data_IF_179677946744
#
_entry.id   IF_179677946744
#
_cell.length_a   1.000
_cell.length_b   1.000
_cell.length_c   1.000
_cell.angle_alpha   90.00
_cell.angle_beta   90.00
_cell.angle_gamma   90.00
#
_symmetry.space_group_name_H-M   'P 1'
#
loop_
_entity.id
_entity.type
_entity.pdbx_description
1 polymer ?
#
# COMPACT_ATOMS: atom_id res chain seq x y z
N UNK A 1 -2.27 -18.19 -11.78
CA UNK A 1 -1.73 -17.07 -12.15
C UNK A 1 -2.35 -15.97 -13.53
N UNK A 2 -2.94 -15.94 -13.37
CA UNK A 2 -3.00 -14.77 -14.92
C UNK A 2 -1.64 -13.36 -15.05
N UNK A 3 -0.88 -13.07 -15.88
CA UNK A 3 0.65 -12.37 -15.97
C UNK A 3 -0.24 -12.09 -17.18
N UNK A 4 0.24 -10.89 -17.42
CA UNK A 4 -0.04 -9.79 -18.42
C UNK A 4 0.76 -8.67 -18.50
N UNK A 5 1.92 -7.97 -19.62
CA UNK A 5 2.68 -7.51 -20.24
C UNK A 5 1.62 -6.02 -20.43
N UNK A 6 1.86 -5.13 -19.86
CA UNK A 6 1.44 -3.46 -19.87
C UNK A 6 2.01 -3.51 -21.83
N UNK A 7 1.60 -2.36 -22.39
CA UNK A 7 2.44 -2.01 -23.49
C UNK A 7 3.18 -1.28 -23.77
N UNK A 8 3.52 -0.89 -22.13
CA UNK A 8 4.18 0.29 -21.71
C UNK A 8 5.77 -0.70 -20.94
N UNK A 9 5.58 -1.90 -21.03
CA UNK A 9 6.58 -3.06 -20.40
C UNK A 9 6.87 -2.97 -19.17
N UNK A 10 5.58 -3.12 -18.60
CA UNK A 10 5.11 -2.63 -16.91
C UNK A 10 4.85 -4.50 -16.84
N UNK A 11 4.86 -5.42 -15.86
CA UNK A 11 4.41 -6.06 -15.81
C UNK A 11 2.95 -6.18 -14.48
N UNK A 12 2.06 -6.92 -15.03
CA UNK A 12 0.95 -6.65 -13.88
C UNK A 12 0.34 -8.49 -13.84
N UNK A 13 0.15 -8.71 -12.70
CA UNK A 13 -0.31 -10.12 -12.59
C UNK A 13 -2.21 -9.91 -11.80
N UNK A 14 -3.26 -10.32 -11.89
CA UNK A 14 -4.24 -10.97 -11.45
C UNK A 14 -3.78 -12.44 -11.02
N UNK A 15 -3.86 -12.19 -9.50
CA UNK A 15 -4.00 -13.81 -8.70
C UNK A 15 -5.64 -14.08 -8.75
N UNK A 16 -6.43 -15.14 -9.71
CA UNK A 16 -7.62 -15.39 -9.39
C UNK A 16 -7.14 -16.07 -8.03
N UNK A 17 -7.98 -15.56 -7.03
CA UNK A 17 -7.89 -16.29 -5.59
C UNK A 17 -8.38 -17.57 -5.54
N UNK A 18 -7.77 -18.24 -4.94
CA UNK A 18 -7.87 -20.06 -4.76
C UNK A 18 -9.31 -20.03 -3.98
N UNK A 19 -10.47 -20.97 -4.94
CA UNK A 19 -11.79 -21.09 -3.94
C UNK A 19 -11.79 -21.79 -2.80
N UNK A 20 -10.81 -22.38 -2.50
CA UNK A 20 -10.47 -23.93 -1.01
C UNK A 20 -10.72 -22.45 -0.12
N UNK A 21 -10.33 -21.60 -0.03
CA UNK A 21 -9.31 -20.95 1.48
C UNK A 21 -10.26 -20.35 2.63
N UNK A 22 -10.82 -21.29 3.41
CA UNK A 22 -11.87 -21.12 4.45
C UNK A 22 -11.18 -20.29 5.31
N UNK A 23 -12.05 -19.56 6.14
CA UNK A 23 -11.22 -18.66 7.46
C UNK A 23 -10.68 -18.93 8.43
N UNK A 24 -9.81 -19.46 8.62
CA UNK A 24 -9.08 -20.05 9.48
C UNK A 24 -9.11 -19.68 11.05
N UNK A 25 -9.47 -20.93 12.14
CA UNK A 25 -9.57 -20.73 13.22
C UNK A 25 -8.79 -19.56 13.91
N UNK A 26 -7.44 -19.53 13.12
CA UNK A 26 -6.26 -17.93 13.74
C UNK A 26 -7.10 -16.81 13.68
N UNK A 27 -7.88 -16.71 12.26
CA UNK A 27 -8.56 -15.35 12.11
C UNK A 27 -9.14 -15.03 12.76
N UNK A 28 -10.58 -16.02 13.53
CA UNK A 28 -11.52 -15.88 14.52
C UNK A 28 -10.49 -15.25 16.13
N UNK A 29 -9.73 -16.35 16.65
CA UNK A 29 -8.70 -15.83 17.60
C UNK A 29 -8.26 -14.10 17.35
N UNK A 30 -7.55 -13.95 16.25
CA UNK A 30 -7.16 -12.35 16.39
C UNK A 30 -8.10 -11.53 16.62
N UNK A 31 -9.47 -11.80 16.12
CA UNK A 31 -10.34 -10.96 15.74
C UNK A 31 -10.95 -10.79 17.31
N UNK A 32 -10.92 -11.67 18.30
CA UNK A 32 -11.30 -11.71 19.60
C UNK A 32 -10.25 -11.10 20.11
N UNK A 33 -8.92 -11.57 20.35
CA UNK A 33 -7.70 -10.50 20.78
C UNK A 33 -7.52 -9.28 20.71
N UNK A 34 -7.80 -8.85 19.53
CA UNK A 34 -8.25 -7.09 19.17
C UNK A 34 -9.38 -6.02 19.52
N UNK A 35 -10.31 -7.16 20.02
CA UNK A 35 -11.77 -6.91 20.95
C UNK A 35 -11.70 -6.49 22.02
N UNK A 36 -10.95 -7.13 22.90
CA UNK A 36 -10.06 -7.27 24.41
C UNK A 36 -9.30 -5.94 24.33
N UNK A 37 -8.57 -5.57 23.67
CA UNK A 37 -7.35 -4.75 23.43
C UNK A 37 -7.81 -3.01 23.17
N UNK A 38 -8.48 -2.93 22.44
CA UNK A 38 -9.10 -1.45 21.37
C UNK A 38 -9.32 -0.54 22.57
N UNK A 39 -9.94 -1.22 23.62
CA UNK A 39 -10.13 -0.31 24.61
C UNK A 39 -8.96 0.57 24.83
N UNK A 40 -7.54 0.54 24.58
CA UNK A 40 -6.42 1.31 24.94
C UNK A 40 -5.78 1.69 23.82
N UNK A 41 -6.45 2.17 22.62
CA UNK A 41 -6.03 2.66 21.31
C UNK A 41 -5.04 3.52 21.38
N UNK A 42 -4.05 2.81 20.61
CA UNK A 42 -2.61 3.52 20.48
C UNK A 42 -2.76 4.29 18.79
N UNK A 43 -3.54 3.86 18.42
CA UNK A 43 -4.35 4.62 17.00
C UNK A 43 -5.80 4.76 16.44
N UNK A 44 -6.11 6.43 16.74
CA UNK A 44 -6.94 6.97 16.63
C UNK A 44 -7.81 6.89 15.00
N UNK A 45 -6.90 6.90 14.16
CA UNK A 45 -7.35 6.97 12.96
C UNK A 45 -6.96 6.06 11.90
N UNK A 46 -7.48 5.49 10.64
CA UNK A 46 -7.00 4.65 9.64
C UNK A 46 -7.32 5.20 8.06
N UNK A 47 -6.68 5.00 7.08
CA UNK A 47 -6.93 5.45 5.67
C UNK A 47 -6.64 4.06 5.22
N UNK A 48 -7.88 3.44 4.91
CA UNK A 48 -7.73 2.21 3.28
C UNK A 48 -7.45 2.77 2.25
N UNK A 49 -6.42 2.47 1.23
CA UNK A 49 -6.60 3.84 -0.29
C UNK A 49 -6.29 2.12 -0.63
N UNK A 50 -7.50 2.27 -1.24
CA UNK A 50 -7.76 0.79 -1.90
C UNK A 50 -7.80 1.06 -3.56
N UNK A 51 -6.93 0.87 -4.44
CA UNK A 51 -6.72 1.64 -5.77
C UNK A 51 -6.96 0.37 -7.02
N UNK A 52 -7.97 -0.88 -6.36
CA UNK A 52 -7.81 -2.00 -7.48
C UNK A 52 -9.30 -1.32 -7.94
N UNK A 53 -9.46 -1.55 -9.00
CA UNK A 53 -10.68 -1.47 -10.58
C UNK A 53 -11.03 -2.57 -10.71
N UNK A 54 -11.39 -3.25 -9.67
CA UNK A 54 -11.93 -4.78 -9.88
C UNK A 54 -12.46 -5.47 -8.65
N UNK A 55 -12.97 -6.36 -9.29
CA UNK A 55 -13.89 -7.54 -8.37
C UNK A 55 -13.32 -8.45 -7.34
N UNK A 56 -11.84 -8.03 -7.47
CA UNK A 56 -10.88 -9.11 -6.56
C UNK A 56 -11.11 -8.60 -4.94
N UNK A 57 -11.86 -7.32 -4.84
CA UNK A 57 -12.88 -7.30 -3.63
C UNK A 57 -13.37 -7.92 -3.46
N UNK A 58 -13.51 -9.42 -3.82
CA UNK A 58 -15.02 -10.54 -3.73
C UNK A 58 -15.46 -10.29 -2.46
N UNK A 59 -16.61 -11.14 -2.47
CA UNK A 59 -17.40 -11.33 -1.05
C UNK A 59 -16.30 -12.55 -0.42
N UNK A 60 -15.46 -12.76 -0.32
CA UNK A 60 -14.33 -13.60 0.48
C UNK A 60 -13.58 -12.37 2.01
N UNK A 61 -14.04 -13.43 3.10
CA UNK A 61 -13.32 -12.67 4.23
C UNK A 61 -11.82 -12.85 4.04
N UNK A 62 -11.17 -12.15 5.13
CA UNK A 62 -11.33 -10.64 5.34
C UNK A 62 -11.53 -10.23 3.75
N UNK A 63 -12.50 -9.38 3.85
CA UNK A 63 -12.66 -7.91 2.54
C UNK A 63 -12.69 -6.52 3.14
N UNK A 64 -11.93 -5.44 2.35
CA UNK A 64 -11.64 -4.25 3.00
C UNK A 64 -13.11 -3.47 3.76
N UNK A 65 -14.00 -3.83 2.91
CA UNK A 65 -15.14 -3.27 3.75
C UNK A 65 -15.76 -3.97 4.99
N UNK A 66 -15.37 -5.31 5.28
CA UNK A 66 -15.16 -5.73 6.58
C UNK A 66 -14.28 -5.38 7.21
N UNK A 67 -13.13 -5.09 7.02
CA UNK A 67 -11.85 -4.90 7.87
C UNK A 67 -12.28 -3.26 8.14
N UNK A 68 -12.67 -2.43 7.62
CA UNK A 68 -13.00 -1.48 7.53
C UNK A 68 -14.06 -1.18 8.98
N UNK A 69 -15.29 -1.75 8.68
CA UNK A 69 -16.50 -1.95 9.84
C UNK A 69 -15.78 -2.75 10.91
N UNK A 70 -15.09 -3.71 11.26
CA UNK A 70 -14.55 -4.27 12.05
C UNK A 70 -13.87 -3.49 13.24
N UNK A 71 -12.46 -2.74 12.17
CA UNK A 71 -11.78 -1.83 12.66
C UNK A 71 -12.34 -1.00 13.67
N UNK A 72 -13.28 -0.12 12.97
CA UNK A 72 -14.05 0.81 13.35
C UNK A 72 -14.80 0.27 14.43
N UNK A 73 -15.03 -0.56 14.78
CA UNK A 73 -16.16 -1.19 15.50
C UNK A 73 -15.53 -1.20 17.08
N UNK A 74 -13.88 -1.70 16.81
CA UNK A 74 -13.44 -1.83 17.79
C UNK A 74 -12.47 -0.85 18.05
N UNK A 75 -12.65 0.47 17.85
CA UNK A 75 -12.08 1.68 18.16
C UNK A 75 -11.17 2.51 17.42
N UNK A 76 -10.71 2.01 16.18
CA UNK A 76 -10.07 2.72 15.15
C UNK A 76 -10.85 3.09 13.48
N UNK A 77 -11.15 4.43 14.33
CA UNK A 77 -11.63 5.06 13.08
C UNK A 77 -10.97 5.14 11.54
N UNK A 78 -11.89 3.84 11.08
CA UNK A 78 -11.27 3.33 9.37
C UNK A 78 -11.95 3.87 8.70
N UNK A 79 -11.58 4.45 7.76
CA UNK A 79 -11.62 4.75 6.23
C UNK A 79 -11.71 4.49 4.83
N UNK A 80 -12.45 4.14 4.11
CA UNK A 80 -12.20 2.91 3.19
C UNK A 80 -12.45 4.24 1.53
N UNK A 81 -10.91 4.83 1.17
CA UNK A 81 -11.52 5.14 -0.11
C UNK A 81 -10.93 4.17 -1.40
N UNK A 82 -11.82 3.83 -2.34
CA UNK A 82 -11.64 3.21 -3.16
C UNK A 82 -11.55 3.68 -4.98
N UNK A 83 -11.32 5.30 -4.58
CA UNK A 83 -10.98 6.08 -5.74
C UNK A 83 -9.91 6.85 -5.46
N UNK A 84 -8.82 6.42 -5.54
CA UNK A 84 -7.56 7.09 -4.78
C UNK A 84 -6.89 7.83 -6.04
N UNK A 85 -6.97 9.52 -5.48
CA UNK A 85 -6.30 10.30 -6.50
C UNK A 85 -4.93 10.67 -5.81
N UNK A 86 -4.14 11.54 -6.76
CA UNK A 86 -3.15 11.66 -6.52
C UNK A 86 -3.60 13.26 -4.87
N UNK A 87 -4.75 13.41 -5.34
CA UNK A 87 -4.66 14.62 -4.13
C UNK A 87 -5.29 14.17 -2.36
N UNK A 88 -5.74 12.77 -2.60
CA UNK A 88 -5.99 11.59 -1.35
C UNK A 88 -4.43 11.14 -0.80
N UNK A 89 -3.03 11.08 -1.76
CA UNK A 89 -2.16 10.55 -1.03
C UNK A 89 -1.50 11.73 -0.19
N UNK A 90 -1.99 13.25 -0.67
CA UNK A 90 -1.28 14.71 -0.13
C UNK A 90 -2.22 14.80 1.19
N UNK A 91 -2.70 13.71 1.79
CA UNK A 91 -3.34 14.07 2.91
C UNK A 91 -3.12 13.11 3.50
N UNK A 92 -2.10 12.01 3.67
CA UNK A 92 -2.37 10.69 4.37
C UNK A 92 -1.97 11.21 6.15
N UNK A 93 -0.92 12.12 6.02
CA UNK A 93 -0.46 12.53 7.45
C UNK A 93 -1.65 13.15 8.58
N UNK A 94 -3.16 12.90 7.56
CA UNK A 94 -4.72 13.12 8.46
C UNK A 94 -4.70 11.73 8.89
N UNK A 95 -3.46 10.90 9.40
CA UNK A 95 -4.10 9.60 9.21
C UNK A 95 -3.34 8.83 10.56
N UNK A 96 -3.36 8.48 11.80
CA UNK A 96 -2.44 7.32 12.12
C UNK A 96 -1.66 6.13 11.51
N UNK A 97 -2.20 5.56 10.71
CA UNK A 97 -2.54 4.52 9.71
C UNK A 97 -2.98 4.54 8.58
N UNK A 98 -1.97 4.25 7.20
CA UNK A 98 -2.08 4.09 6.28
C UNK A 98 -2.03 3.09 5.63
N UNK A 99 -2.81 2.62 4.78
CA UNK A 99 -3.07 1.10 4.41
C UNK A 99 -2.97 1.49 2.57
N UNK A 100 -1.19 0.68 2.05
CA UNK A 100 -1.57 1.68 0.29
C UNK A 100 -1.80 -0.53 -0.23
N UNK A 101 -3.18 -0.23 -0.95
CA UNK A 101 -3.81 -1.35 -1.33
C UNK A 101 -3.77 -1.14 -2.86
N UNK A 102 -2.50 -0.78 -3.72
CA UNK A 102 -2.55 -0.22 -4.77
C UNK A 102 -1.99 -1.32 -6.02
N UNK A 103 -2.20 -1.50 -7.22
CA UNK A 103 -0.73 -2.28 -8.05
C UNK A 103 0.30 -1.17 -7.51
N UNK A 104 1.57 -2.23 -8.32
CA UNK A 104 2.86 -1.59 -8.28
C UNK A 104 3.84 -2.21 -9.24
N UNK A 105 4.61 -1.35 -9.73
CA UNK A 105 5.55 -2.04 -10.51
C UNK A 105 7.09 -1.90 -10.04
N UNK A 106 8.07 -2.10 -10.64
CA UNK A 106 9.49 -1.54 -10.60
C UNK A 106 9.51 -1.20 -12.11
N UNK A 107 9.32 -0.26 -12.84
CA UNK A 107 8.93 0.81 -14.13
C UNK A 107 9.92 1.46 -14.28
N UNK A 108 10.25 1.66 -15.72
CA UNK A 108 11.30 2.19 -16.03
C UNK A 108 10.59 3.13 -16.36
N UNK A 109 11.12 4.31 -16.46
CA UNK A 109 10.63 5.86 -17.02
C UNK A 109 11.29 6.70 -17.40
N UNK A 110 10.95 7.53 -18.27
CA UNK A 110 11.85 8.45 -18.90
C UNK A 110 11.80 10.02 -17.63
N UNK A 111 13.18 9.96 -17.25
CA UNK A 111 12.61 11.35 -16.33
C UNK A 111 13.54 12.75 -17.19
N UNK A 112 14.18 12.78 -18.33
CA UNK A 112 15.05 14.16 -18.88
C UNK A 112 14.54 13.45 -19.93
N UNK A 113 13.75 14.34 -21.02
CA UNK A 113 13.34 14.69 -22.09
C UNK A 113 14.51 14.48 -23.08
N UNK A 114 15.43 15.75 -22.71
CA UNK A 114 16.24 15.94 -23.32
C UNK A 114 17.37 15.41 -23.95
N UNK A 115 17.50 14.45 -22.76
CA UNK A 115 18.90 13.93 -22.73
C UNK A 115 19.00 12.23 -22.54
N UNK A 116 17.32 11.67 -22.76
CA UNK A 116 16.57 10.68 -22.72
C UNK A 116 17.38 9.67 -21.81
N UNK A 117 17.41 10.19 -20.78
CA UNK A 117 17.54 9.56 -19.68
C UNK A 117 16.44 8.94 -18.73
N UNK A 118 16.66 7.38 -18.73
CA UNK A 118 15.71 6.19 -18.16
C UNK A 118 15.86 6.65 -16.45
N UNK A 119 14.87 6.38 -15.36
CA UNK A 119 15.43 5.66 -14.09
C UNK A 119 14.20 4.30 -14.17
N UNK A 120 14.59 3.73 -13.30
CA UNK A 120 13.97 2.21 -12.64
C UNK A 120 13.32 2.60 -11.64
N UNK A 121 12.14 2.49 -10.87
CA UNK A 121 12.04 2.59 -9.93
C UNK A 121 10.56 2.03 -9.29
N UNK A 122 10.34 2.06 -8.16
CA UNK A 122 8.80 1.53 -7.63
C UNK A 122 8.12 2.21 -7.89
N UNK A 123 7.09 2.29 -8.10
CA UNK A 123 5.62 3.04 -8.43
C UNK A 123 4.63 2.37 -8.14
N UNK A 124 3.25 3.26 -7.70
CA UNK A 124 2.15 3.00 -7.12
C UNK A 124 1.35 4.00 -7.97
N UNK A 125 0.27 2.83 -8.79
CA UNK A 125 -0.37 3.22 -9.67
C UNK A 125 -1.91 3.33 -8.58
N UNK A 126 -2.42 4.74 -9.17
CA UNK A 126 -3.15 5.06 -8.59
C UNK A 126 -5.01 4.83 -10.10
N UNK A 127 -6.25 5.04 -9.10
CA UNK A 127 -7.47 4.85 -9.70
C UNK A 127 -7.52 6.11 -10.79
N UNK A 128 -7.08 7.18 -10.40
CA UNK A 128 -7.08 8.78 -10.93
C UNK A 128 -6.69 8.53 -12.31
N UNK A 129 -7.61 8.56 -13.45
CA UNK A 129 -7.33 8.49 -15.02
C UNK A 129 -6.39 9.89 -15.29
N UNK A 130 -5.24 9.68 -16.26
CA UNK A 130 -5.07 11.11 -16.98
C UNK A 130 -5.93 11.45 -17.74
N UNK A 131 -6.57 12.76 -18.14
CA UNK A 131 -6.60 13.52 -18.24
C UNK A 131 -6.29 14.98 -19.09
N UNK A 132 -6.82 15.81 -19.84
CA UNK A 132 -6.24 17.15 -19.75
C UNK A 132 -6.56 17.81 -18.80
N UNK A 133 -7.56 17.37 -18.17
CA UNK A 133 -7.76 19.20 -16.80
C UNK A 133 -6.41 18.72 -15.38
N UNK A 134 -6.99 16.96 -15.85
CA UNK A 134 -5.75 16.18 -14.39
C UNK A 134 -4.02 17.15 -14.60
N UNK A 135 -4.31 17.05 -15.88
CA UNK A 135 -2.31 17.12 -16.78
C UNK A 135 -2.16 18.52 -15.86
N UNK A 136 -3.36 19.30 -16.66
CA UNK A 136 -2.77 20.96 -16.14
C UNK A 136 -2.29 20.61 -14.54
N UNK A 137 -3.64 20.42 -14.18
CA UNK A 137 -3.61 20.73 -12.16
C UNK A 137 -2.35 20.05 -12.09
N UNK A 138 -1.65 19.03 -12.29
CA UNK A 138 -0.91 17.88 -11.60
C UNK A 138 0.93 18.70 -12.77
N UNK A 139 0.68 19.50 -13.77
CA UNK A 139 1.87 19.85 -14.47
C UNK A 139 2.97 19.64 -13.83
N UNK A 140 3.35 20.65 -13.02
CA UNK A 140 4.39 20.58 -12.29
C UNK A 140 5.18 19.32 -11.31
N UNK A 141 4.33 18.37 -10.94
CA UNK A 141 4.36 17.01 -10.77
C UNK A 141 5.05 16.11 -11.66
N UNK A 142 4.27 16.49 -12.96
CA UNK A 142 4.49 15.54 -14.20
C UNK A 142 5.78 16.04 -14.80
N UNK A 143 6.43 17.18 -14.82
CA UNK A 143 7.46 18.40 -14.85
C UNK A 143 8.82 17.58 -14.23
N UNK A 144 8.49 17.26 -13.23
CA UNK A 144 9.53 17.06 -11.88
C UNK A 144 9.23 15.31 -12.02
N UNK A 145 8.85 14.80 -13.01
CA UNK A 145 8.43 12.99 -12.79
C UNK A 145 7.72 12.75 -11.07
N UNK A 146 7.38 13.35 -10.25
CA UNK A 146 6.85 13.21 -8.88
C UNK A 146 5.52 12.00 -9.44
N UNK A 147 4.76 12.55 -10.56
CA UNK A 147 3.70 11.59 -11.05
C UNK A 147 3.89 11.26 -12.45
N UNK A 148 3.74 9.86 -12.66
CA UNK A 148 3.71 9.23 -14.14
C UNK A 148 2.93 9.49 -14.86
N UNK A 149 2.96 8.63 -16.01
CA UNK A 149 1.58 8.23 -16.32
C UNK A 149 1.67 6.88 -17.14
N UNK A 150 0.38 5.59 -16.85
CA UNK A 150 0.66 4.26 -17.13
C UNK A 150 -0.45 3.68 -17.55
N UNK A 151 -0.82 3.47 -18.72
CA UNK A 151 -1.79 2.91 -19.43
C UNK A 151 -2.87 3.79 -19.20
N UNK A 152 -3.03 5.27 -19.36
CA UNK A 152 -3.65 6.47 -18.91
C UNK A 152 -4.75 6.70 -17.44
N UNK A 153 -3.99 5.93 -16.39
CA UNK A 153 -3.93 6.43 -15.27
C UNK A 153 -2.46 7.26 -14.76
N UNK A 154 -2.73 7.91 -13.62
CA UNK A 154 -1.40 8.15 -12.90
C UNK A 154 -0.62 7.45 -12.01
N UNK A 155 0.86 6.98 -11.78
CA UNK A 155 1.44 6.80 -11.00
C UNK A 155 2.06 7.40 -10.37
N UNK A 156 2.88 7.15 -8.80
CA UNK A 156 3.09 8.29 -7.47
C UNK A 156 4.90 7.21 -8.17
N UNK A 157 5.67 8.34 -7.56
CA UNK A 157 7.15 7.66 -7.28
C UNK A 157 7.68 8.29 -6.36
N UNK A 158 8.71 7.60 -5.84
CA UNK A 158 9.62 8.42 -4.24
C UNK A 158 9.72 9.72 -4.39
N UNK A 159 9.80 10.98 -5.89
CA UNK A 159 9.58 11.76 -5.69
C UNK A 159 8.27 13.14 -5.70
N UNK A 160 7.03 12.31 -5.22
CA UNK A 160 5.88 12.65 -4.84
C UNK A 160 6.32 13.03 -3.85
N UNK A 161 6.69 11.52 -2.42
CA UNK A 161 6.29 11.17 -1.22
C UNK A 161 7.55 12.78 -0.39
N UNK A 162 8.29 12.69 -1.47
CA UNK A 162 9.88 13.88 -1.05
C UNK A 162 8.74 15.08 -0.84
N UNK A 163 8.15 15.05 -1.75
CA UNK A 163 7.70 16.71 -2.64
C UNK A 163 6.36 16.91 -1.86
N UNK A 164 5.93 16.23 -1.32
CA UNK A 164 4.15 16.58 -0.46
C UNK A 164 4.63 16.57 0.92
N UNK A 165 5.86 15.45 1.32
CA UNK A 165 6.04 15.33 2.69
C UNK A 165 7.30 16.25 3.73
N UNK A 166 7.49 17.01 2.58
CA UNK A 166 9.06 18.03 3.83
C UNK A 166 8.48 18.32 5.04
N UNK A 167 9.61 18.07 5.44
CA UNK A 167 9.73 18.54 6.89
C UNK A 167 9.10 17.69 7.70
N UNK A 168 9.01 16.47 7.82
CA UNK A 168 8.35 15.46 8.69
C UNK A 168 6.95 15.57 8.93
N UNK A 169 6.25 16.07 7.93
CA UNK A 169 4.57 16.06 7.80
C UNK A 169 3.82 14.91 8.05
N UNK A 170 4.49 13.59 7.33
CA UNK A 170 3.85 12.01 7.68
C UNK A 170 3.77 12.50 9.57
N UNK A 171 4.14 13.09 10.24
CA UNK A 171 4.38 12.69 11.91
C UNK A 171 4.00 11.56 11.98
N UNK A 172 4.63 10.59 12.57
CA UNK A 172 4.39 9.36 13.18
C UNK A 172 3.05 8.23 12.62
N UNK A 173 3.22 8.47 11.41
CA UNK A 173 2.17 7.94 10.67
C UNK A 173 2.73 6.42 10.37
N UNK A 174 2.01 5.36 10.28
CA UNK A 174 2.65 4.00 10.52
C UNK A 174 2.04 3.77 8.71
N UNK A 175 2.64 2.95 8.12
CA UNK A 175 2.88 2.67 6.57
C UNK A 175 2.51 1.26 6.01
N UNK A 176 1.60 1.08 6.11
CA UNK A 176 1.89 -0.55 5.47
C UNK A 176 1.23 -0.67 3.91
N UNK A 177 1.96 -1.00 3.25
CA UNK A 177 1.66 -1.34 1.80
C UNK A 177 1.82 -2.91 1.27
N UNK A 178 0.59 -2.94 0.47
CA UNK A 178 -0.07 -4.27 0.09
C UNK A 178 0.63 -4.13 -1.38
N UNK A 179 1.66 -3.27 -1.74
CA UNK A 179 1.76 -3.36 -3.24
C UNK A 179 2.75 -4.00 -3.54
N UNK A 180 2.75 -4.54 -5.25
CA UNK A 180 4.00 -5.54 -5.75
C UNK A 180 4.68 -4.49 -5.76
N UNK A 181 6.09 -5.19 -5.32
CA UNK A 181 7.85 -4.48 -5.58
C UNK A 181 7.87 -3.21 -5.10
N UNK A 182 7.34 -2.84 -4.55
CA UNK A 182 7.58 -2.00 -2.98
C UNK A 182 8.59 -1.33 -2.83
N UNK A 183 9.75 -2.69 -2.71
CA UNK A 183 10.61 -2.28 -2.20
C UNK A 183 11.80 -3.34 -3.53
N UNK A 184 11.25 -2.79 -4.43
CA UNK A 184 11.74 -3.61 -5.90
C UNK A 184 11.76 -4.64 -6.08
N UNK A 185 12.56 -5.74 -6.69
CA UNK A 185 12.78 -7.00 -6.98
C UNK A 185 13.58 -7.82 -6.41
N UNK A 186 13.41 -8.91 -6.60
CA UNK A 186 14.74 -10.01 -5.59
C UNK A 186 15.95 -9.29 -6.95
N UNK A 187 17.19 -9.62 -5.96
CA UNK A 187 18.31 -8.98 -6.26
C UNK A 187 18.56 -7.77 -6.72
N UNK A 188 17.32 -6.94 -7.00
CA UNK A 188 17.76 -5.28 -7.21
C UNK A 188 16.71 -4.47 -5.72
N UNK A 189 16.89 -4.47 -4.65
CA UNK A 189 16.22 -4.04 -3.55
C UNK A 189 15.93 -2.29 -3.76
N UNK A 190 15.17 -2.03 -4.04
CA UNK A 190 14.84 -0.12 -3.86
C UNK A 190 13.71 0.33 -2.63
N UNK A 191 14.71 1.38 -2.17
CA UNK A 191 14.47 1.60 -0.78
C UNK A 191 13.37 3.02 -1.08
N UNK A 192 13.91 3.66 -1.95
CA UNK A 192 13.81 4.73 -2.50
C UNK A 192 12.15 5.08 -1.80
N UNK A 193 11.61 4.38 -2.07
CA UNK A 193 9.97 4.48 -1.63
C UNK A 193 9.78 4.82 -0.26
N UNK A 194 10.07 4.16 0.69
CA UNK A 194 10.02 4.15 1.70
C UNK A 194 10.95 4.90 2.58
N UNK A 195 12.07 5.44 1.92
CA UNK A 195 13.20 6.14 2.41
C UNK A 195 12.34 7.76 2.19
N UNK A 196 11.97 8.21 1.18
CA UNK A 196 11.12 9.50 1.03
C UNK A 196 9.89 9.31 1.91
N UNK A 197 8.95 8.42 2.40
CA UNK A 197 8.09 8.86 2.87
C UNK A 197 8.59 8.63 4.69
N UNK A 198 9.88 7.96 5.23
CA UNK A 198 10.37 8.29 6.35
C UNK A 198 10.77 9.07 6.57
N UNK A 199 11.90 9.78 5.35
CA UNK A 199 11.89 11.06 5.34
C UNK A 199 10.90 12.36 5.44
N UNK A 200 9.91 12.34 5.00
CA UNK A 200 8.52 12.73 5.64
C UNK A 200 8.17 12.50 6.75
N UNK A 201 8.41 11.69 8.09
CA UNK A 201 8.43 11.74 9.27
C UNK A 201 7.08 10.46 9.43
N UNK A 202 7.18 9.58 8.60
CA UNK A 202 6.67 8.03 8.86
C UNK A 202 7.31 7.44 10.07
N UNK A 203 6.54 6.93 10.98
CA UNK A 203 6.99 6.27 12.19
C UNK A 203 7.63 4.49 11.49
N UNK A 204 6.90 3.83 10.71
CA UNK A 204 7.15 3.05 10.11
C UNK A 204 6.61 2.89 8.72
N UNK A 205 7.75 1.98 7.88
CA UNK A 205 6.66 1.62 6.47
C UNK A 205 6.93 0.03 6.29
N UNK A 206 6.16 -0.13 6.12
CA UNK A 206 6.20 -2.03 5.60
C UNK A 206 5.90 -1.95 4.17
N UNK A 207 6.75 -3.08 3.16
CA UNK A 207 5.74 -3.47 2.24
C UNK A 207 6.80 -4.74 1.81
N UNK A 208 6.23 -5.19 0.62
CA UNK A 208 7.01 -6.31 -0.29
C UNK A 208 8.01 -6.46 -1.22
N UNK A 209 8.85 -6.91 -1.44
CA UNK A 209 10.25 -7.36 -2.34
C UNK A 209 9.38 -8.00 -3.46
N UNK A 210 9.51 -7.70 -4.86
CA UNK A 210 8.72 -8.69 -5.43
C UNK A 210 7.15 -8.82 -5.65
N UNK A 211 6.40 -9.61 -6.57
CA UNK A 211 4.97 -9.78 -6.95
C UNK A 211 4.34 -10.30 -5.38
N UNK A 212 3.27 -9.68 -4.74
CA UNK A 212 2.90 -10.48 -3.63
C UNK A 212 1.17 -10.81 -3.80
N UNK A 213 1.06 -11.80 -3.75
CA UNK A 213 -0.32 -12.33 -3.72
C UNK A 213 -1.31 -11.71 -3.15
N UNK A 214 -2.43 -11.39 -3.66
CA UNK A 214 -3.61 -10.58 -3.13
C UNK A 214 -4.12 -11.34 -1.64
N UNK A 215 -4.41 -12.42 -1.36
CA UNK A 215 -4.92 -13.22 -0.29
C UNK A 215 -3.84 -13.25 0.70
N UNK A 216 -2.62 -13.98 0.52
CA UNK A 216 -1.27 -13.55 1.09
C UNK A 216 -1.42 -11.76 1.65
N UNK A 217 -0.99 -11.04 1.16
CA UNK A 217 -0.85 -9.57 1.45
C UNK A 217 -2.42 -9.19 2.31
N UNK A 218 -3.44 -9.40 2.14
CA UNK A 218 -4.67 -9.08 3.06
C UNK A 218 -4.27 -9.59 4.13
N UNK A 219 -4.35 -11.19 3.90
CA UNK A 219 -3.72 -12.09 5.55
C UNK A 219 -2.94 -11.51 6.46
N UNK A 220 -1.65 -10.92 5.88
CA UNK A 220 -0.99 -10.21 6.38
C UNK A 220 -1.23 -8.85 7.10
N UNK A 221 -1.84 -8.29 6.67
CA UNK A 221 -2.54 -7.13 6.71
C UNK A 221 -3.44 -6.90 8.03
N UNK A 222 -4.20 -8.41 7.79
CA UNK A 222 -5.21 -8.04 8.55
C UNK A 222 -4.46 -8.71 10.24
N UNK A 223 -3.72 -9.48 10.27
CA UNK A 223 -2.69 -10.36 11.31
C UNK A 223 -2.40 -9.01 11.93
N UNK A 224 -1.43 -8.21 11.04
CA UNK A 224 -0.76 -6.78 10.90
C UNK A 224 -1.28 -6.17 12.21
N UNK A 225 -2.64 -5.46 11.51
CA UNK A 225 -3.42 -4.58 12.22
C UNK A 225 -4.12 -4.82 13.49
N UNK A 226 -5.05 -6.06 13.50
CA UNK A 226 -5.39 -6.46 14.72
C UNK A 226 -4.14 -6.75 15.97
N UNK A 227 -3.04 -7.23 15.72
CA UNK A 227 -2.11 -7.13 16.44
C UNK A 227 -1.46 -5.74 16.88
N UNK A 228 -1.24 -4.97 15.76
CA UNK A 228 -1.18 -3.55 16.53
C UNK A 228 -2.05 -2.93 17.47
N UNK A 229 -3.59 -3.42 17.38
CA UNK A 229 -4.89 -3.04 18.24
C UNK A 229 -4.28 -3.58 19.48
N UNK A 230 -3.73 -4.86 19.72
CA UNK A 230 -3.34 -5.44 20.70
C UNK A 230 -2.33 -5.24 21.47
N UNK A 231 -1.97 -3.86 20.97
CA UNK A 231 -0.81 -3.15 21.43
C UNK A 231 0.80 -3.90 21.02
N UNK A 232 0.62 -4.73 20.19
CA UNK A 232 1.79 -5.00 19.54
C UNK A 232 2.76 -4.10 19.41
N UNK A 233 3.98 -3.77 18.58
CA UNK A 233 5.13 -3.18 17.70
C UNK A 233 4.49 -3.68 16.31
N UNK A 234 4.77 -2.83 15.51
CA UNK A 234 5.25 -3.02 13.68
C UNK A 234 5.94 -4.47 13.63
N UNK A 235 7.08 -4.28 14.56
CA UNK A 235 8.21 -6.07 14.61
C UNK A 235 6.94 -6.97 14.59
N UNK A 236 6.80 -6.68 16.06
CA UNK A 236 6.07 -7.79 16.44
C UNK A 236 4.69 -8.14 15.75
N UNK A 237 3.80 -7.54 14.95
CA UNK A 237 2.48 -7.55 14.40
C UNK A 237 3.18 -8.44 13.35
N UNK A 238 4.58 -8.03 12.77
CA UNK A 238 4.60 -8.57 11.06
C UNK A 238 5.37 -9.99 11.11
N UNK A 239 6.07 -9.82 12.31
CA UNK A 239 6.55 -11.30 12.57
C UNK A 239 6.01 -12.20 12.89
N UNK A 240 4.08 -12.00 13.71
CA UNK A 240 3.01 -12.85 13.95
C UNK A 240 2.58 -12.96 12.54
N UNK A 241 2.48 -12.43 11.85
CA UNK A 241 1.85 -12.74 10.81
C UNK A 241 2.57 -13.35 9.74
N UNK A 242 4.34 -13.33 9.53
CA UNK A 242 5.00 -14.00 9.04
C UNK A 242 5.29 -15.83 9.92
N UNK A 243 4.87 -15.91 11.31
CA UNK A 243 4.55 -16.94 11.57
C UNK A 243 3.49 -17.93 11.22
N UNK A 244 2.13 -17.31 10.80
CA UNK A 244 1.02 -17.56 11.14
C UNK A 244 0.88 -17.98 9.67
N UNK A 245 1.21 -17.24 8.69
CA UNK A 245 1.06 -17.73 7.30
C UNK A 245 1.98 -17.97 6.41
N UNK A 246 3.54 -17.83 7.04
CA UNK A 246 4.98 -17.98 6.43
C UNK A 246 5.47 -17.02 5.61
N UNK A 247 6.26 -17.09 5.25
CA UNK A 247 6.97 -15.91 3.84
C UNK A 247 7.23 -16.44 2.69
N UNK A 248 5.91 -16.23 1.83
CA UNK A 248 5.73 -16.16 0.72
C UNK A 248 6.39 -15.28 -0.27
N UNK A 249 5.94 -14.53 0.30
CA UNK A 249 7.43 -12.96 -0.17
C UNK A 249 7.84 -12.25 1.03
N UNK A 250 9.29 -11.92 0.42
CA UNK A 250 10.01 -11.49 1.46
C UNK A 250 9.62 -9.44 1.45
N UNK A 251 9.49 -9.69 3.36
CA UNK A 251 8.76 -8.46 3.92
C UNK A 251 9.83 -7.59 4.23
N UNK A 252 9.99 -6.28 3.88
CA UNK A 252 10.74 -5.43 4.43
C UNK A 252 10.18 -4.34 5.49
N UNK A 253 10.85 -4.18 6.70
CA UNK A 253 10.00 -3.15 7.11
C UNK A 253 11.39 -2.35 7.95
N UNK A 254 10.82 -0.88 8.57
CA UNK A 254 12.23 -0.45 9.07
C UNK A 254 11.95 0.43 10.44
#
# INVERSE_FOLDING_TARGET
MVSFSYSCGALGGILLEDPDEENTAADLQLAEAAQQTAQNGTYGTAMLYYAFDDTVNSSRYPNYAYMQSYWTSVGLDTKLDTTVTVADLRRMNNYDLCVLSTHGAYYTYEYDWLWKRTATAPVLLLTEKSTFWNDLRYGMDLLNHRIIKVNGAYAVTAGFFRAAYRSGALKDTIILSETCEFYGKSGHLDTSMADAMLSGGAACVVGYVNNVYTVYSRSMLWATVNRLLAGDTVREAVDFGLNLYGADDIIWYN
#
